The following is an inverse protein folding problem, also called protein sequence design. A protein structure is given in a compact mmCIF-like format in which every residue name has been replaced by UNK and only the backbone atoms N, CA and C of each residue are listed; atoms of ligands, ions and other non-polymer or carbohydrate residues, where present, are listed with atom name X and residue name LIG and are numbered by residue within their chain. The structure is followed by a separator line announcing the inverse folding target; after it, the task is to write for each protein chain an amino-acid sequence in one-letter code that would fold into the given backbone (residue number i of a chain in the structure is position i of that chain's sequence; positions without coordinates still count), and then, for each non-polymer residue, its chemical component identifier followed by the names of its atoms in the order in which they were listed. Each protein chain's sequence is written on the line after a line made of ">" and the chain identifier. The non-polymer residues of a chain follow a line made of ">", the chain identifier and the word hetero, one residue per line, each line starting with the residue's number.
data_IF_980793938870
#
_entry.id   IF_980793938870
#
_cell.length_a   1.000
_cell.length_b   1.000
_cell.length_c   1.000
_cell.angle_alpha   90.00
_cell.angle_beta   90.00
_cell.angle_gamma   90.00
#
_symmetry.space_group_name_H-M   'P 1'
#
loop_
_entity.id
_entity.type
_entity.pdbx_description
1 polymer ?
#
# COMPACT_ATOMS: atom_id res chain seq x y z
N UNK A 1 20.61 -10.01 4.70
CA UNK A 1 19.88 -9.07 4.94
C UNK A 1 19.60 -8.96 3.27
N UNK A 2 18.28 -8.82 3.25
CA UNK A 2 17.05 -9.18 1.92
C UNK A 2 16.48 -8.33 1.27
N UNK A 3 16.90 -7.64 0.89
CA UNK A 3 16.02 -6.51 0.44
C UNK A 3 14.68 -6.41 0.22
N UNK A 4 13.71 -6.30 0.36
CA UNK A 4 11.92 -6.05 0.09
C UNK A 4 11.40 -6.28 -1.30
N UNK A 5 10.69 -6.69 -1.54
CA UNK A 5 10.00 -6.83 -3.20
C UNK A 5 8.26 -6.79 -2.64
N UNK A 6 7.77 -5.88 -3.92
CA UNK A 6 6.48 -5.89 -4.30
C UNK A 6 6.52 -6.82 -5.50
N UNK A 7 5.21 -8.00 -5.22
CA UNK A 7 4.96 -8.88 -6.83
C UNK A 7 3.46 -8.87 -6.67
N UNK A 8 3.28 -8.68 -8.21
CA UNK A 8 1.85 -8.79 -8.49
C UNK A 8 1.36 -9.72 -9.34
N UNK A 9 -0.03 -10.30 -8.86
CA UNK A 9 -0.53 -11.17 -10.16
C UNK A 9 -2.28 -10.36 -10.43
N UNK A 10 -2.82 -10.90 -11.51
CA UNK A 10 -4.48 -10.80 -11.56
C UNK A 10 -4.78 -12.37 -11.97
N UNK A 11 -5.67 -12.29 -11.23
CA UNK A 11 -6.71 -13.60 -11.63
C UNK A 11 -8.21 -13.41 -11.51
N UNK A 12 -8.85 -13.14 -12.87
CA UNK A 12 -10.37 -13.79 -12.80
C UNK A 12 -11.18 -12.03 -12.31
N UNK A 13 -10.22 -10.54 -12.59
CA UNK A 13 -10.60 -10.03 -11.93
C UNK A 13 -10.38 -9.40 -10.52
N UNK A 14 -9.60 -10.19 -10.00
CA UNK A 14 -8.75 -10.17 -8.27
C UNK A 14 -7.56 -9.50 -8.69
N UNK A 15 -7.61 -8.70 -8.02
CA UNK A 15 -5.64 -8.13 -8.26
C UNK A 15 -4.96 -8.29 -6.57
N UNK A 16 -3.74 -9.24 -6.65
CA UNK A 16 -3.19 -9.45 -5.49
C UNK A 16 -1.85 -9.08 -5.79
N UNK A 17 -1.30 -8.03 -4.38
CA UNK A 17 0.04 -7.29 -4.05
C UNK A 17 0.57 -8.06 -2.92
N UNK A 18 1.63 -8.73 -3.35
CA UNK A 18 2.03 -9.53 -2.70
C UNK A 18 3.95 -8.82 -2.16
N UNK A 19 3.68 -8.85 -0.53
CA UNK A 19 4.86 -7.81 -0.14
C UNK A 19 5.65 -8.37 0.63
N UNK A 20 7.26 -8.80 0.20
CA UNK A 20 8.07 -9.58 1.14
C UNK A 20 8.98 -8.92 1.64
N UNK A 21 9.73 -9.41 2.46
CA UNK A 21 10.74 -9.08 3.46
C UNK A 21 11.13 -7.35 3.33
N UNK A 22 11.86 -5.98 4.08
CA UNK A 22 11.54 -4.94 4.18
C UNK A 22 11.55 -3.56 3.24
N UNK A 23 9.74 -3.72 3.27
CA UNK A 23 9.59 -2.85 1.81
C UNK A 23 9.31 -1.02 2.63
N UNK A 24 10.14 -0.67 1.38
CA UNK A 24 10.72 0.67 1.88
C UNK A 24 10.62 1.67 0.81
N UNK A 25 10.28 2.84 0.57
CA UNK A 25 10.34 4.16 -0.74
C UNK A 25 10.67 3.44 -1.48
N UNK A 26 11.71 2.67 -1.86
CA UNK A 26 12.33 2.79 -3.34
C UNK A 26 11.54 1.87 -3.97
N UNK A 27 10.30 0.93 -3.50
CA UNK A 27 8.96 0.67 -4.63
C UNK A 27 8.21 1.54 -4.64
N UNK A 28 7.98 3.21 -4.29
CA UNK A 28 6.80 3.33 -4.07
C UNK A 28 6.21 3.89 -5.60
N UNK A 29 6.97 4.19 -6.81
CA UNK A 29 6.98 4.13 -7.83
C UNK A 29 6.32 3.55 -8.81
N UNK A 30 6.85 2.41 -8.45
CA UNK A 30 6.42 0.90 -8.97
C UNK A 30 4.94 0.50 -8.53
N UNK A 31 4.54 0.66 -7.07
CA UNK A 31 3.37 0.51 -6.92
C UNK A 31 2.46 1.37 -7.28
N UNK A 32 2.52 2.60 -7.35
CA UNK A 32 1.98 3.60 -7.67
C UNK A 32 1.23 3.12 -8.86
N UNK A 33 2.18 3.29 -9.76
CA UNK A 33 2.05 3.05 -11.18
C UNK A 33 1.06 1.60 -11.09
N UNK A 34 1.40 0.88 -10.41
CA UNK A 34 0.33 -0.59 -10.12
C UNK A 34 -0.77 -0.24 -9.86
N UNK A 35 -1.40 0.47 -9.18
CA UNK A 35 -2.39 1.00 -8.59
C UNK A 35 -3.19 1.67 -9.52
N UNK A 36 -2.69 2.39 -10.41
CA UNK A 36 -3.37 3.05 -11.78
C UNK A 36 -3.38 2.17 -12.53
N UNK A 37 -3.06 1.17 -13.07
CA UNK A 37 -2.96 -0.20 -13.27
C UNK A 37 -4.67 -0.75 -13.61
N UNK A 38 -4.28 -1.10 -11.78
CA UNK A 38 -5.83 -2.36 -11.50
C UNK A 38 -6.84 -1.06 -11.48
N UNK A 39 -6.67 0.13 -11.44
CA UNK A 39 -8.26 1.01 -11.24
C UNK A 39 -8.49 1.45 -13.14
N UNK A 40 -7.44 1.02 -14.24
CA UNK A 40 -7.35 0.90 -15.29
C UNK A 40 -8.23 -0.15 -16.10
N UNK A 41 -8.72 -1.37 -15.53
CA UNK A 41 -8.70 -2.61 -16.23
C UNK A 41 -9.93 -2.70 -15.76
N UNK A 42 -10.74 -2.95 -16.51
CA UNK A 42 -12.34 -3.40 -17.07
C UNK A 42 -12.87 -4.20 -16.02
N UNK A 43 -12.14 -5.43 -15.93
CA UNK A 43 -12.82 -6.46 -15.08
C UNK A 43 -12.43 -6.12 -13.78
N UNK A 44 -12.36 -5.31 -12.81
CA UNK A 44 -11.85 -4.75 -11.83
C UNK A 44 -12.83 -5.44 -10.74
N UNK A 45 -12.60 -6.16 -10.11
CA UNK A 45 -13.87 -7.17 -8.92
C UNK A 45 -13.39 -7.05 -7.37
N UNK A 46 -11.70 -7.07 -7.26
CA UNK A 46 -11.21 -7.40 -5.94
C UNK A 46 -9.96 -6.75 -5.87
N UNK A 47 -9.19 -6.41 -4.81
CA UNK A 47 -8.09 -6.49 -4.51
C UNK A 47 -7.22 -7.38 -2.85
N UNK A 48 -6.12 -7.78 -2.83
CA UNK A 48 -5.83 -8.77 -1.83
C UNK A 48 -4.41 -8.24 -1.78
N UNK A 49 -3.77 -8.00 -0.32
CA UNK A 49 -2.36 -7.53 -0.39
C UNK A 49 -1.92 -7.88 0.39
N UNK A 50 -0.87 -9.38 0.16
CA UNK A 50 -0.43 -9.99 1.35
C UNK A 50 0.59 -9.32 1.98
N UNK A 51 0.63 -9.75 3.11
CA UNK A 51 1.74 -9.28 3.70
C UNK A 51 2.65 -10.38 4.80
N UNK A 52 1.64 -11.13 4.67
CA UNK A 52 2.59 -12.51 5.38
C UNK A 52 3.95 -12.74 5.12
N UNK A 53 4.79 -12.44 4.44
CA UNK A 53 6.22 -12.39 4.27
C UNK A 53 6.84 -10.77 4.64
N UNK A 54 5.56 -10.24 5.00
CA UNK A 54 6.52 -8.64 4.78
C UNK A 54 6.93 -8.49 6.65
N UNK A 55 8.23 -8.34 6.40
CA UNK A 55 9.09 -7.93 7.75
C UNK A 55 8.94 -6.80 8.32
N UNK A 56 8.90 -6.03 7.95
CA UNK A 56 8.48 -4.05 8.01
C UNK A 56 8.51 -3.54 6.45
N UNK A 57 7.46 -2.72 7.22
CA UNK A 57 6.54 -1.83 6.30
C UNK A 57 6.94 -0.18 6.28
N UNK A 58 7.08 1.10 5.96
CA UNK A 58 7.51 2.12 5.88
C UNK A 58 6.47 2.85 5.67
N UNK A 59 6.24 4.29 5.99
CA UNK A 59 5.27 5.30 6.10
C UNK A 59 4.40 5.63 4.75
N UNK A 60 5.32 5.54 3.66
CA UNK A 60 5.07 6.13 2.28
C UNK A 60 4.54 4.87 1.62
N UNK A 61 4.98 3.72 1.80
CA UNK A 61 4.33 2.29 1.36
C UNK A 61 2.96 2.08 2.20
N UNK A 62 2.90 2.86 3.22
CA UNK A 62 1.36 2.60 3.70
C UNK A 62 0.31 3.51 3.58
N UNK A 63 0.58 4.62 3.12
CA UNK A 63 -0.15 5.81 2.24
C UNK A 63 -0.21 5.67 0.99
N UNK A 64 0.30 4.71 0.13
CA UNK A 64 -0.29 4.57 -0.92
C UNK A 64 -1.15 3.19 -0.89
N UNK A 65 -0.89 2.12 0.12
CA UNK A 65 -1.87 1.43 0.33
C UNK A 65 -3.41 1.62 0.81
N UNK A 66 -2.85 2.87 1.59
CA UNK A 66 -4.16 3.99 2.35
C UNK A 66 -4.74 4.65 0.85
N UNK A 67 -4.13 5.09 -0.27
CA UNK A 67 -4.41 5.82 -1.42
C UNK A 67 -5.19 4.61 -2.44
N UNK A 68 -4.89 3.35 -2.30
CA UNK A 68 -5.51 2.18 -3.21
C UNK A 68 -7.13 2.00 -2.19
N UNK A 69 -6.78 1.50 -1.17
CA UNK A 69 -8.30 1.72 -0.38
C UNK A 69 -9.73 2.44 -0.71
N UNK A 70 -8.74 4.21 -0.89
CA UNK A 70 -10.01 5.52 -1.01
C UNK A 70 -10.45 4.92 -2.18
N UNK A 71 -9.17 4.63 -3.67
CA UNK A 71 -9.70 4.45 -4.51
C UNK A 71 -10.53 3.38 -5.21
N UNK A 72 -10.24 1.91 -4.26
CA UNK A 72 -11.07 0.98 -4.32
C UNK A 72 -12.62 0.74 -3.81
N UNK A 73 -12.77 1.84 -3.41
CA UNK A 73 -14.30 2.16 -1.98
C UNK A 73 -14.96 3.17 -3.19
N UNK A 74 -14.49 4.15 -4.10
CA UNK A 74 -15.13 5.09 -4.62
C UNK A 74 -15.11 4.28 -6.37
N UNK A 75 -14.34 3.59 -6.60
CA UNK A 75 -15.02 2.42 -7.98
C UNK A 75 -15.56 1.76 -7.48
N UNK A 76 -15.22 0.69 -7.19
CA UNK A 76 -16.45 -0.06 -6.88
C UNK A 76 -17.15 -0.98 -5.34
N UNK A 77 -17.20 0.29 -4.64
CA UNK A 77 -17.93 0.32 -3.36
C UNK A 77 -17.24 -0.74 -2.13
N UNK A 78 -16.23 -1.63 -2.70
CA UNK A 78 -15.14 -2.85 -1.54
C UNK A 78 -14.18 -2.07 -0.91
N UNK A 79 -14.34 -2.29 0.18
CA UNK A 79 -13.04 -2.45 0.74
C UNK A 79 -11.83 -3.25 0.26
N UNK A 80 -10.92 -3.13 -0.01
CA UNK A 80 -9.57 -4.41 -0.16
C UNK A 80 -9.23 -4.77 0.98
N UNK A 81 -9.25 -6.62 0.60
CA UNK A 81 -8.35 -6.91 1.87
C UNK A 81 -6.86 -7.11 2.10
N UNK A 82 -6.63 -7.01 2.78
CA UNK A 82 -5.00 -7.47 3.86
C UNK A 82 -5.08 -8.82 4.64
N UNK A 83 -4.23 -9.51 4.27
CA UNK A 83 -3.30 -10.34 4.98
C UNK A 83 -2.48 -10.31 5.30
N UNK A 84 -1.95 -10.71 6.65
CA UNK A 84 -1.40 -10.65 7.53
C UNK A 84 -1.15 -11.60 8.56
N UNK A 85 -0.14 -12.65 8.49
CA UNK A 85 0.58 -13.45 9.98
C UNK A 85 1.02 -12.91 10.95
N UNK A 86 1.73 -11.57 10.90
CA UNK A 86 2.43 -11.32 11.47
C UNK A 86 2.49 -10.27 12.73
N UNK A 87 1.83 -10.52 13.86
CA UNK A 87 1.18 -9.46 15.22
C UNK A 87 1.72 -8.11 14.93
N UNK A 88 3.26 -8.02 14.98
CA UNK A 88 3.58 -6.91 14.54
C UNK A 88 3.41 -5.57 13.67
N UNK A 89 3.04 -6.12 12.45
CA UNK A 89 2.39 -6.11 11.34
C UNK A 89 1.25 -5.42 11.62
N UNK A 90 -0.06 -6.33 12.25
CA UNK A 90 -1.23 -6.15 12.68
C UNK A 90 -1.40 -5.07 13.47
N UNK A 91 -1.01 -5.00 14.68
CA UNK A 91 -0.68 -4.03 15.37
C UNK A 91 -0.54 -2.48 14.75
N UNK A 92 0.61 -2.33 13.84
CA UNK A 92 0.80 -1.63 13.13
C UNK A 92 0.14 -0.80 12.02
N UNK A 93 -0.69 -1.70 10.87
CA UNK A 93 -1.84 -1.21 10.71
C UNK A 93 -3.16 -1.13 11.28
N UNK A 94 -3.21 -1.22 12.46
CA UNK A 94 -4.52 -1.11 13.72
C UNK A 94 -4.48 0.43 14.04
N UNK A 95 -3.09 0.32 14.66
CA UNK A 95 -2.55 1.91 15.09
C UNK A 95 -2.73 3.00 14.09
N UNK A 96 -2.63 2.78 13.08
CA UNK A 96 -2.95 3.47 11.89
C UNK A 96 -3.76 4.22 11.44
N UNK A 97 -5.18 2.89 11.66
CA UNK A 97 -6.69 3.27 11.41
C UNK A 97 -7.10 2.20 10.06
N UNK A 98 -5.92 1.60 9.69
CA UNK A 98 -6.54 0.51 8.51
C UNK A 98 -7.71 -0.42 8.50
N UNK A 99 -8.14 -0.55 9.56
CA UNK A 99 -9.26 -1.82 10.36
C UNK A 99 -10.62 -0.71 9.50
N UNK A 100 -10.23 0.71 8.99
CA UNK A 100 -11.47 1.50 8.68
C UNK A 100 -11.38 1.64 7.50
N UNK A 101 -10.58 1.28 6.93
CA UNK A 101 -10.38 0.97 4.94
C UNK A 101 -9.87 -0.43 4.16
N UNK A 102 -9.80 -1.07 5.16
CA UNK A 102 -9.23 -2.39 5.07
C UNK A 102 -10.36 -3.28 5.60
N UNK A 103 -10.75 -4.69 4.39
CA UNK A 103 -10.31 -6.09 5.75
C UNK A 103 -9.31 -6.61 5.94
N UNK A 104 -8.97 -6.57 7.18
CA UNK A 104 -7.85 -6.94 7.62
C UNK A 104 -8.42 -8.82 8.25
N UNK A 105 -7.50 -9.13 7.56
CA UNK A 105 -7.68 -10.93 7.86
C UNK A 105 -6.38 -11.48 8.16
N UNK A 106 -6.64 -12.41 9.21
CA UNK A 106 -5.64 -13.56 9.89
C UNK A 106 -4.87 -15.02 8.77
N UNK A 107 -5.56 -15.18 7.74
CA UNK A 107 -5.94 -16.87 7.09
C UNK A 107 -5.40 -16.18 5.43
N UNK A 108 -4.00 -17.38 5.68
CA UNK A 108 -3.78 -16.73 4.40
C UNK A 108 -4.43 -17.48 3.46
N UNK A 109 -4.94 -16.76 2.59
CA UNK A 109 -5.36 -16.84 0.81
C UNK A 109 -4.76 -17.63 -0.06
N UNK A 110 -4.96 -18.70 -0.72
CA UNK A 110 -3.97 -19.25 -1.47
C UNK A 110 -3.35 -18.60 -2.68
N UNK A 111 -2.04 -18.26 -2.64
CA UNK A 111 -1.88 -17.14 -3.60
C UNK A 111 -1.61 -17.84 -5.47
N UNK A 112 -1.93 -17.15 -6.00
CA UNK A 112 -1.42 -17.26 -7.24
C UNK A 112 -0.66 -17.90 -7.64
N UNK A 113 0.05 -18.89 -8.42
CA UNK A 113 1.39 -19.41 -8.69
C UNK A 113 2.39 -18.35 -9.48
N UNK A 114 1.32 -17.40 -10.43
CA UNK A 114 1.73 -16.99 -10.96
C UNK A 114 2.40 -15.48 -10.66
N UNK A 115 2.90 -14.99 -9.61
CA UNK A 115 3.39 -13.63 -9.27
C UNK A 115 4.34 -13.33 -9.71
N UNK A 116 4.64 -12.15 -10.60
CA UNK A 116 5.49 -11.47 -11.27
C UNK A 116 5.67 -9.95 -10.00
N UNK A 117 7.07 -9.93 -10.03
CA UNK A 117 8.19 -8.42 -9.54
C UNK A 117 7.90 -7.11 -10.17
N UNK A 118 7.62 -6.64 -9.25
CA UNK A 118 7.65 -5.14 -9.67
C UNK A 118 7.98 -4.61 -10.45
N UNK A 119 8.76 -3.79 -11.44
CA UNK A 119 9.78 -3.36 -12.48
C UNK A 119 10.18 -2.14 -11.20
N UNK A 120 11.81 -2.20 -11.48
CA UNK A 120 12.47 -1.24 -10.33
C UNK A 120 12.23 0.21 -11.26
N UNK A 121 11.92 1.22 -10.73
CA UNK A 121 11.53 2.51 -11.96
C UNK A 121 12.49 3.57 -10.86
N UNK A 122 13.49 4.21 -12.13
CA UNK A 122 14.25 5.39 -11.86
C UNK A 122 13.15 6.42 -11.83
N UNK A 123 12.88 7.31 -10.75
CA UNK A 123 12.12 8.50 -10.83
C UNK A 123 13.23 9.87 -10.14
N UNK A 124 12.92 11.27 -10.63
CA UNK A 124 13.32 12.28 -10.11
C UNK A 124 13.12 12.09 -8.69
N UNK A 125 13.56 13.14 -8.20
CA UNK A 125 13.59 13.51 -6.63
C UNK A 125 11.96 14.25 -6.74
N UNK A 126 11.95 15.57 -7.68
CA UNK A 126 11.15 15.87 -7.72
C UNK A 126 9.81 15.20 -7.23
N UNK A 127 9.56 14.19 -8.39
CA UNK A 127 8.31 13.03 -8.02
C UNK A 127 8.24 12.06 -6.90
N UNK A 128 9.57 11.70 -6.70
CA UNK A 128 9.67 10.89 -4.97
C UNK A 128 9.02 11.85 -4.30
N UNK A 129 9.20 13.31 -3.71
CA UNK A 129 8.61 14.37 -3.28
C UNK A 129 7.32 14.06 -3.26
N UNK A 130 6.72 14.52 -4.09
CA UNK A 130 5.26 14.54 -4.28
C UNK A 130 4.45 13.03 -4.23
N UNK A 131 4.82 12.52 -4.87
CA UNK A 131 4.47 10.86 -3.89
C UNK A 131 4.51 10.94 -2.29
N UNK A 132 5.61 10.94 -1.82
CA UNK A 132 5.58 10.94 -0.26
C UNK A 132 4.88 11.89 0.14
N UNK A 133 4.55 13.77 -0.24
CA UNK A 133 3.85 14.33 0.40
C UNK A 133 2.63 13.83 -0.08
N UNK A 134 2.12 13.23 -0.73
CA UNK A 134 0.81 12.73 -1.22
C UNK A 134 0.16 11.42 0.15
N UNK A 135 0.95 10.61 0.03
CA UNK A 135 1.08 9.43 0.98
C UNK A 135 0.39 9.67 2.10
N UNK A 136 1.20 11.07 2.86
CA UNK A 136 1.40 11.62 4.59
C UNK A 136 0.07 11.83 4.59
N UNK A 137 -0.23 12.98 3.32
CA UNK A 137 -1.59 13.72 3.90
C UNK A 137 -2.65 12.93 4.04
N UNK A 138 -2.41 11.64 2.91
CA UNK A 138 -3.78 10.21 3.07
C UNK A 138 -3.46 9.77 4.29
N UNK A 139 -2.98 9.25 4.99
CA UNK A 139 -2.43 8.86 6.24
C UNK A 139 -2.84 10.15 7.46
N UNK A 140 -3.03 11.45 7.35
CA UNK A 140 -3.36 12.25 8.15
C UNK A 140 -4.59 12.01 8.17
N UNK A 141 -5.46 12.15 7.08
CA UNK A 141 -6.79 11.55 7.15
C UNK A 141 -7.46 11.03 7.58
N UNK A 142 -7.19 9.70 8.22
CA UNK A 142 -7.47 8.49 8.28
C UNK A 142 -7.71 8.70 10.16
N UNK A 143 -7.01 9.59 10.91
CA UNK A 143 -7.12 9.62 12.39
C UNK A 143 -6.78 10.47 13.09
N UNK A 144 -6.33 11.28 13.90
CA UNK A 144 -6.14 12.08 14.53
C UNK A 144 -5.06 12.01 15.11
N UNK A 145 -4.18 11.00 15.46
CA UNK A 145 -3.13 10.70 15.64
C UNK A 145 -2.14 10.75 14.62
N UNK A 146 -2.29 10.48 13.48
CA UNK A 146 -1.58 10.28 12.12
C UNK A 146 -1.67 11.95 11.87
N UNK A 147 -2.69 12.66 12.06
CA UNK A 147 -2.81 14.08 11.48
C UNK A 147 -1.35 15.07 12.60
N UNK A 148 -1.15 14.42 13.87
CA UNK A 148 -0.58 15.68 14.75
C UNK A 148 0.64 14.97 13.83
N UNK A 149 1.17 13.72 14.52
CA UNK A 149 2.10 12.87 14.14
C UNK A 149 2.99 13.39 12.78
N UNK A 150 2.57 13.28 11.45
CA UNK A 150 2.68 13.97 10.37
C UNK A 150 2.78 15.19 9.79
N UNK A 151 2.53 16.52 10.59
CA UNK A 151 1.84 17.44 10.44
C UNK A 151 3.41 18.46 9.63
N UNK A 152 4.76 18.45 10.73
CA UNK A 152 5.38 18.86 10.57
C UNK A 152 6.11 18.46 9.49
N UNK A 153 6.40 17.16 9.40
CA UNK A 153 6.59 16.41 8.33
C UNK A 153 6.48 16.94 6.91
N UNK A 154 5.22 16.65 6.61
CA UNK A 154 4.12 17.67 5.65
C UNK A 154 4.44 18.56 5.33
N UNK A 155 4.00 19.81 6.24
CA UNK A 155 4.56 21.55 6.00
C UNK A 155 6.24 21.63 5.47
N UNK A 156 7.15 20.99 6.32
CA UNK A 156 8.33 21.08 5.57
C UNK A 156 8.88 20.56 3.98
N UNK A 157 7.80 19.62 3.72
CA UNK A 157 7.95 19.27 2.47
C UNK A 157 7.12 20.04 1.37
N UNK A 158 6.22 20.67 2.01
CA UNK A 158 5.53 21.62 1.30
C UNK A 158 6.36 22.95 0.79
N UNK A 159 7.47 23.29 1.81
CA UNK A 159 7.63 24.91 1.58
C UNK A 159 9.11 24.54 0.57
N UNK A 160 9.46 23.33 0.28
CA UNK A 160 10.90 22.93 -0.56
C UNK A 160 10.13 23.52 -1.80
#
# INVERSE_FOLDING_TARGET
>A
MSTGRIQFAEQEGTFVLKFVGEVRLTLCSALDATIERIFTALNFSAIVIDLTETRSIDSTTLGLLAKLSILSRQKVGLLPTVVTTHEDITRLLQSMGFDQVFNIVDRPIPCPECLTDLPSQDQSEEVVRLKVLEAHKILMGLNESNREAFHDLVNALERH
#
